data_IF_071268388250
#
_entry.id   IF_071268388250
#
_cell.length_a   1.000
_cell.length_b   1.000
_cell.length_c   1.000
_cell.angle_alpha   90.00
_cell.angle_beta   90.00
_cell.angle_gamma   90.00
#
_symmetry.space_group_name_H-M   'P 1'
#
loop_
_entity.id
_entity.type
_entity.pdbx_description
1 polymer ?
#
# COMPACT_ATOMS: atom_id res chain seq x y z
N UNK A 1 2.05 -2.85 -12.83
CA UNK A 1 3.50 -2.95 -11.97
C UNK A 1 4.86 -3.52 -12.76
N UNK A 2 4.54 -4.98 -12.33
CA UNK A 2 5.69 -5.15 -13.21
C UNK A 2 6.55 -5.42 -14.17
N UNK A 3 5.48 -4.68 -15.83
CA UNK A 3 5.97 -4.30 -16.63
C UNK A 3 7.33 -2.76 -16.67
N UNK A 4 7.62 -2.16 -15.56
CA UNK A 4 8.44 -1.17 -15.21
C UNK A 4 9.91 -1.84 -14.54
N UNK A 5 9.65 -3.46 -14.49
CA UNK A 5 11.00 -4.07 -14.24
C UNK A 5 11.49 -4.86 -15.07
N UNK A 6 11.07 -4.34 -16.61
CA UNK A 6 11.92 -5.22 -17.80
C UNK A 6 12.78 -4.22 -18.06
N UNK A 7 13.71 -5.17 -18.77
CA UNK A 7 15.21 -5.10 -19.07
C UNK A 7 15.80 -4.93 -17.61
N UNK A 8 15.50 -4.88 -16.19
CA UNK A 8 16.31 -4.62 -15.09
C UNK A 8 16.68 -6.01 -14.78
N UNK A 9 17.44 -6.23 -13.38
CA UNK A 9 18.13 -7.24 -12.66
C UNK A 9 16.86 -7.77 -11.67
N UNK A 10 15.84 -6.56 -11.79
CA UNK A 10 14.81 -7.08 -9.93
C UNK A 10 13.65 -7.87 -10.72
N UNK A 11 13.67 -8.39 -9.65
CA UNK A 11 12.69 -9.62 -9.21
C UNK A 11 10.91 -9.02 -9.09
N UNK A 12 9.82 -9.23 -9.18
CA UNK A 12 8.71 -8.91 -8.17
C UNK A 12 8.38 -10.42 -7.71
N UNK A 13 8.28 -10.27 -6.37
CA UNK A 13 7.85 -11.50 -5.99
C UNK A 13 6.32 -11.14 -5.14
N UNK A 14 5.01 -11.59 -5.34
CA UNK A 14 3.59 -11.13 -4.83
C UNK A 14 3.16 -12.02 -3.63
N UNK A 15 3.72 -12.17 -2.21
CA UNK A 15 3.28 -12.59 -0.94
C UNK A 15 1.69 -12.72 -1.08
N UNK A 16 1.34 -13.94 -0.22
CA UNK A 16 -0.08 -13.79 0.09
C UNK A 16 0.39 -13.79 1.68
N UNK A 17 -0.20 -13.23 2.36
CA UNK A 17 -0.29 -12.62 4.19
C UNK A 17 -1.61 -12.84 4.53
N UNK A 18 -2.25 -14.10 5.57
CA UNK A 18 -3.35 -13.68 6.04
C UNK A 18 -4.09 -12.11 6.45
N UNK A 19 -5.08 -12.19 7.15
CA UNK A 19 -5.76 -10.99 8.37
C UNK A 19 -4.93 -10.81 9.18
N UNK A 20 -4.04 -11.05 9.72
CA UNK A 20 -2.54 -10.90 10.38
C UNK A 20 -2.41 -9.24 10.48
N UNK A 21 -1.43 -8.91 11.46
CA UNK A 21 -1.03 -7.58 11.74
C UNK A 21 -0.06 -7.11 10.33
N UNK A 22 -0.83 -6.49 9.48
CA UNK A 22 -0.29 -5.99 8.42
C UNK A 22 1.19 -5.52 8.68
N UNK A 23 2.04 -5.36 9.41
CA UNK A 23 3.59 -5.11 9.68
C UNK A 23 4.68 -6.44 10.20
N UNK A 24 3.83 -7.33 10.36
CA UNK A 24 4.40 -8.93 10.20
C UNK A 24 5.23 -8.97 8.75
N UNK A 25 4.92 -9.36 7.72
CA UNK A 25 5.24 -9.30 6.94
C UNK A 25 6.35 -8.43 6.37
N UNK A 26 6.09 -7.20 6.63
CA UNK A 26 7.16 -5.90 6.74
C UNK A 26 8.54 -6.64 7.63
N UNK A 27 8.65 -6.82 8.83
CA UNK A 27 9.05 -7.10 9.66
C UNK A 27 9.71 -8.24 9.14
N UNK A 28 9.56 -9.26 8.88
CA UNK A 28 9.89 -10.42 8.64
C UNK A 28 10.98 -10.23 6.77
N UNK A 29 10.36 -9.48 6.31
CA UNK A 29 10.99 -9.18 4.95
C UNK A 29 12.48 -8.08 5.10
N UNK A 30 12.34 -7.59 6.47
CA UNK A 30 13.30 -6.35 6.71
C UNK A 30 14.51 -7.12 7.91
N UNK A 31 13.70 -8.58 8.54
CA UNK A 31 15.16 -9.46 9.15
C UNK A 31 15.58 -10.36 7.92
N UNK A 32 15.25 -10.86 7.51
CA UNK A 32 15.26 -11.77 6.40
C UNK A 32 16.12 -11.29 4.95
N UNK A 33 16.19 -10.02 5.21
CA UNK A 33 16.80 -9.39 4.02
C UNK A 33 16.26 -10.28 3.03
N UNK A 34 15.14 -10.44 2.36
CA UNK A 34 14.63 -11.79 1.33
C UNK A 34 13.73 -9.97 -0.09
N UNK A 35 14.01 -8.83 0.22
CA UNK A 35 13.67 -8.07 -0.87
C UNK A 35 14.14 -7.14 -0.67
N UNK A 36 14.61 -6.28 -1.80
CA UNK A 36 15.40 -4.69 -1.55
C UNK A 36 14.88 -3.56 -1.61
N UNK A 37 13.38 -3.80 -1.81
CA UNK A 37 12.45 -3.12 -1.72
C UNK A 37 11.13 -3.65 -1.96
N UNK A 38 10.38 -2.84 -0.82
CA UNK A 38 9.01 -3.01 -0.69
C UNK A 38 7.96 -1.73 -1.65
N UNK A 39 6.83 -2.57 -2.24
CA UNK A 39 5.46 -1.83 -2.42
C UNK A 39 4.29 -2.27 -1.81
N UNK A 40 4.16 -1.04 -1.06
CA UNK A 40 2.44 -1.39 -0.59
C UNK A 40 1.41 -1.01 -1.05
N UNK A 41 -0.05 -1.54 -0.63
CA UNK A 41 -1.07 -0.49 -1.08
C UNK A 41 -1.92 -0.20 0.22
N UNK A 42 -3.00 0.12 0.05
CA UNK A 42 -4.12 0.81 0.95
C UNK A 42 -3.36 1.31 1.98
N UNK A 43 -2.56 2.17 1.91
CA UNK A 43 -1.97 3.00 2.74
C UNK A 43 -2.92 3.90 3.36
N UNK A 44 -2.88 3.63 5.09
CA UNK A 44 -3.75 4.77 5.63
C UNK A 44 -3.36 6.19 6.44
N UNK A 45 -3.82 7.15 6.95
CA UNK A 45 -3.53 8.11 7.78
C UNK A 45 -2.38 8.14 8.78
N UNK A 46 -1.24 7.92 8.91
CA UNK A 46 -0.33 7.53 10.28
C UNK A 46 -0.19 6.24 9.97
N UNK A 47 0.31 5.47 8.48
CA UNK A 47 0.13 3.98 8.15
C UNK A 47 1.42 3.25 9.02
N UNK A 48 1.46 2.45 9.90
CA UNK A 48 2.21 1.59 10.69
C UNK A 48 3.67 0.99 10.33
N UNK A 49 3.50 0.70 8.75
CA UNK A 49 4.11 0.22 7.57
C UNK A 49 5.22 1.48 7.37
N UNK A 50 4.61 2.30 7.06
CA UNK A 50 5.24 2.88 6.39
C UNK A 50 6.43 3.97 7.17
N UNK A 51 5.97 3.75 8.82
CA UNK A 51 6.55 4.49 9.83
C UNK A 51 8.02 3.65 10.23
N UNK A 52 7.58 2.67 9.97
CA UNK A 52 8.67 1.32 10.40
C UNK A 52 9.55 1.32 9.42
N UNK A 53 9.35 1.03 8.04
CA UNK A 53 10.33 1.24 7.28
C UNK A 53 11.02 2.46 6.82
N UNK A 54 10.49 3.46 7.56
CA UNK A 54 11.40 4.69 7.07
C UNK A 54 12.53 4.90 8.05
N UNK A 55 12.08 4.35 9.55
CA UNK A 55 13.05 4.15 10.77
C UNK A 55 13.82 3.38 10.45
N UNK A 56 13.75 2.17 9.99
CA UNK A 56 14.84 1.22 9.51
C UNK A 56 15.45 1.19 8.18
N UNK A 57 15.59 2.46 7.44
CA UNK A 57 16.03 2.26 6.24
C UNK A 57 16.01 1.80 5.37
N UNK A 58 14.40 0.82 5.25
CA UNK A 58 14.18 0.03 4.54
C UNK A 58 13.63 0.91 3.05
N UNK A 59 13.84 0.39 1.86
CA UNK A 59 13.76 1.15 0.60
C UNK A 59 12.08 0.24 -0.03
N UNK A 60 11.30 1.91 -0.14
CA UNK A 60 9.67 1.10 -0.21
C UNK A 60 9.10 2.54 -0.98
N UNK A 61 8.11 2.15 -1.83
CA UNK A 61 7.07 3.25 -2.18
C UNK A 61 5.91 2.51 -1.76
N UNK A 62 4.86 3.47 -1.95
CA UNK A 62 3.22 3.30 -1.51
C UNK A 62 2.45 3.49 -2.78
N UNK A 63 1.52 3.11 -2.85
CA UNK A 63 0.05 2.75 -3.56
C UNK A 63 -0.79 3.98 -3.01
N UNK A 64 -1.05 4.60 -2.69
CA UNK A 64 -1.43 5.56 -2.09
C UNK A 64 -1.14 6.66 -1.31
N UNK A 65 -1.46 7.87 -0.43
CA UNK A 65 -1.01 8.74 0.39
C UNK A 65 -1.32 8.41 2.00
N UNK A 66 -0.27 8.45 2.53
CA UNK A 66 -0.42 8.04 4.34
C UNK A 66 -0.70 9.73 4.82
N UNK A 67 -0.44 10.97 4.23
CA UNK A 67 -0.86 11.88 4.80
C UNK A 67 -0.22 12.28 6.16
N UNK A 68 1.08 12.06 6.17
CA UNK A 68 1.81 11.97 7.41
C UNK A 68 3.06 13.38 7.91
N UNK A 69 2.85 14.23 6.62
CA UNK A 69 3.94 14.72 6.95
C UNK A 69 5.57 14.56 6.32
N UNK A 70 5.34 13.14 6.25
CA UNK A 70 6.77 12.21 6.18
C UNK A 70 6.95 12.22 4.56
N UNK A 71 8.30 12.42 4.06
CA UNK A 71 8.40 12.45 2.28
C UNK A 71 8.88 11.20 2.18
N UNK A 72 8.36 10.49 1.52
CA UNK A 72 8.42 8.51 0.62
C UNK A 72 7.72 8.91 -0.60
N UNK A 73 8.65 8.26 -1.12
CA UNK A 73 8.08 7.60 -2.75
C UNK A 73 6.40 7.27 -2.93
N UNK A 74 5.19 8.12 -3.30
CA UNK A 74 4.17 7.31 -3.42
C UNK A 74 3.78 7.71 -5.33
N UNK A 75 2.47 7.33 -5.29
CA UNK A 75 1.89 7.35 -6.68
C UNK A 75 0.31 7.22 -6.21
N UNK A 76 -0.95 7.72 -6.38
CA UNK A 76 -2.00 7.98 -6.03
C UNK A 76 -2.40 9.14 -4.99
N UNK A 77 -3.55 9.34 -4.81
CA UNK A 77 -4.33 9.88 -4.06
C UNK A 77 -4.16 9.72 -2.46
N UNK A 78 -4.78 10.72 -1.50
CA UNK A 78 -5.16 10.11 -0.38
C UNK A 78 -5.79 9.43 -0.42
N UNK A 79 -6.48 7.72 0.17
CA UNK A 79 -7.52 6.93 0.19
C UNK A 79 -8.40 7.82 1.77
N UNK A 80 -9.18 8.27 1.35
CA UNK A 80 -10.13 8.78 1.96
C UNK A 80 -10.57 7.70 3.30
N UNK A 81 -10.38 7.05 4.03
CA UNK A 81 -10.84 6.24 5.11
C UNK A 81 -11.88 5.63 4.84
N UNK A 82 -11.48 4.79 4.31
CA UNK A 82 -12.72 3.69 4.14
C UNK A 82 -13.44 3.01 5.06
N UNK A 83 -14.24 3.93 5.39
CA UNK A 83 -15.32 3.41 6.47
C UNK A 83 -16.20 2.05 6.52
N UNK A 84 -16.00 1.22 6.71
CA UNK A 84 -16.39 -0.75 6.88
C UNK A 84 -17.46 -0.80 5.78
N UNK A 85 -16.67 -1.52 4.78
CA UNK A 85 -17.56 -1.67 3.98
C UNK A 85 -18.72 -2.66 4.34
N UNK A 86 -18.60 -2.85 5.35
CA UNK A 86 -19.55 -3.89 5.31
C UNK A 86 -21.06 -3.69 6.41
N UNK A 87 -21.22 -2.50 5.87
CA UNK A 87 -22.39 -1.75 6.31
C UNK A 87 -23.84 -2.48 5.17
N UNK A 88 -24.83 -2.39 5.22
CA UNK A 88 -25.93 -2.93 4.16
C UNK A 88 -25.65 -2.33 2.98
N UNK A 89 -25.72 -3.01 1.56
CA UNK A 89 -25.60 -2.39 0.68
C UNK A 89 -27.11 -1.13 0.13
N UNK A 90 -26.89 -0.32 0.47
CA UNK A 90 -27.84 0.42 0.12
C UNK A 90 -27.75 0.82 -2.19
N UNK A 91 -28.30 0.63 -2.29
CA UNK A 91 -28.37 0.49 -4.00
C UNK A 91 -28.63 1.91 -3.84
N UNK A 92 -27.67 2.97 -4.74
CA UNK A 92 -27.69 4.12 -5.54
C UNK A 92 -27.43 4.01 -7.00
N UNK A 93 -28.37 3.40 -7.50
CA UNK A 93 -28.80 3.50 -9.10
C UNK A 93 -29.56 5.07 -9.51
N UNK A 94 -29.10 6.00 -9.60
CA UNK A 94 -29.85 7.32 -10.00
C UNK A 94 -28.40 7.77 -10.56
N UNK A 95 -28.48 7.83 -11.88
CA UNK A 95 -27.56 8.38 -12.87
C UNK A 95 -28.79 9.14 -14.01
N UNK A 96 -28.49 10.15 -14.00
CA UNK A 96 -29.39 11.05 -14.58
C UNK A 96 -28.88 11.05 -16.44
N UNK A 97 -30.04 10.65 -16.81
CA UNK A 97 -29.62 10.51 -18.61
C UNK A 97 -29.36 12.12 -18.69
N UNK A 98 -28.41 12.38 -19.90
CA UNK A 98 -28.30 13.53 -20.40
C UNK A 98 -29.40 13.52 -21.96
N UNK A 99 -29.74 14.74 -22.00
CA UNK A 99 -30.31 14.87 -23.06
C UNK A 99 -29.49 16.33 -23.66
#
# INVERSE_FOLDING_TARGET
>A
MASGLRDTGFHMIVPYFSEEDPLNPIRYIQQTGSADAVIINMTVPNDPRVVFMTEHGMPFATHGRSDMGRNHPYFGAVQAAVENRNGPVQQALDVPHLD
#
